data_IF_933671132437
#
_entry.id   IF_933671132437
#
_cell.length_a   1.000
_cell.length_b   1.000
_cell.length_c   1.000
_cell.angle_alpha   90.00
_cell.angle_beta   90.00
_cell.angle_gamma   90.00
#
_symmetry.space_group_name_H-M   'P 1'
#
loop_
_entity.id
_entity.type
_entity.pdbx_description
1 polymer ?
#
# COMPACT_ATOMS: atom_id res chain seq x y z
N UNK A 1 -0.22 -21.00 -6.41
CA UNK A 1 1.08 -21.83 -6.03
C UNK A 1 1.38 -20.95 -4.87
N UNK A 2 1.75 -21.48 -3.69
CA UNK A 2 2.31 -21.04 -2.31
C UNK A 2 3.76 -20.27 -3.28
N UNK A 3 4.03 -19.27 -2.17
CA UNK A 3 5.25 -18.46 -2.42
C UNK A 3 6.35 -18.68 -0.92
N UNK A 4 7.29 -20.10 -1.19
CA UNK A 4 8.13 -20.05 -0.25
C UNK A 4 9.50 -19.40 0.18
N UNK A 5 9.27 -17.97 -0.70
CA UNK A 5 10.24 -16.84 -0.34
C UNK A 5 10.05 -15.84 0.88
N UNK A 6 10.53 -15.45 1.54
CA UNK A 6 10.45 -14.19 2.09
C UNK A 6 9.92 -12.97 1.21
N UNK A 7 9.37 -12.92 0.70
CA UNK A 7 9.00 -12.03 -0.77
C UNK A 7 7.47 -12.08 -1.39
N UNK A 8 7.12 -10.93 -1.85
CA UNK A 8 5.71 -10.79 -2.34
C UNK A 8 5.54 -11.40 -3.84
N UNK A 9 4.45 -12.49 -3.89
CA UNK A 9 3.32 -12.58 -3.29
C UNK A 9 3.14 -13.79 -2.31
N UNK A 10 2.78 -13.85 -1.05
CA UNK A 10 2.29 -15.36 -0.36
C UNK A 10 1.69 -16.52 -1.91
N UNK A 11 0.89 -15.73 -2.22
CA UNK A 11 0.61 -16.95 -3.64
C UNK A 11 -0.18 -16.23 -4.95
N UNK A 12 0.75 -16.56 -5.67
CA UNK A 12 0.22 -16.63 -7.30
C UNK A 12 -1.06 -17.65 -7.27
N UNK A 13 -2.03 -16.57 -8.12
CA UNK A 13 -3.68 -17.17 -8.10
C UNK A 13 -3.11 -17.88 -9.21
N UNK A 14 -2.91 -17.49 -10.09
CA UNK A 14 -2.27 -17.77 -11.78
C UNK A 14 -1.01 -18.32 -11.86
N UNK A 15 -0.70 -19.78 -11.59
CA UNK A 15 0.51 -20.51 -11.67
C UNK A 15 1.05 -20.41 -13.44
N UNK A 16 -0.08 -20.03 -14.43
CA UNK A 16 0.30 -20.09 -15.59
C UNK A 16 1.24 -18.64 -16.06
N UNK A 17 0.48 -17.45 -15.13
CA UNK A 17 1.16 -16.05 -15.25
C UNK A 17 1.67 -15.48 -13.90
N UNK A 18 2.43 -15.82 -13.49
CA UNK A 18 3.31 -15.25 -12.15
C UNK A 18 3.24 -13.36 -12.06
N UNK A 19 3.19 -13.12 -12.71
CA UNK A 19 3.04 -11.72 -13.46
C UNK A 19 1.67 -11.23 -12.74
N UNK A 20 0.40 -12.36 -12.78
CA UNK A 20 -0.76 -11.38 -12.50
C UNK A 20 -1.49 -12.00 -11.12
N UNK A 21 -2.42 -11.98 -10.88
CA UNK A 21 -3.22 -12.44 -9.67
C UNK A 21 -2.89 -12.67 -8.50
N UNK A 22 -1.35 -11.59 -8.18
CA UNK A 22 -1.04 -11.87 -6.52
C UNK A 22 -2.20 -11.78 -5.62
N UNK A 23 -1.88 -12.74 -4.56
CA UNK A 23 -2.51 -13.12 -3.50
C UNK A 23 -1.67 -12.46 -2.20
N UNK A 24 -1.39 -11.28 -1.58
CA UNK A 24 -1.10 -11.28 -0.17
C UNK A 24 -2.18 -11.70 0.80
N UNK A 25 -1.71 -12.59 2.26
CA UNK A 25 -2.55 -12.77 3.27
C UNK A 25 -2.51 -12.07 4.53
N UNK A 26 -3.07 -11.19 4.68
CA UNK A 26 -2.48 -10.60 6.19
C UNK A 26 -3.83 -10.86 7.54
N UNK A 27 -3.53 -11.42 8.78
CA UNK A 27 -4.30 -11.19 10.08
C UNK A 27 -3.80 -10.21 10.54
N UNK A 28 -4.78 -10.01 12.07
CA UNK A 28 -4.74 -9.04 13.28
C UNK A 28 -5.40 -9.18 13.78
N UNK A 29 -5.57 -9.00 15.33
CA UNK A 29 -6.10 -8.52 15.92
C UNK A 29 -6.18 -7.21 16.42
N UNK A 30 -7.32 -6.49 17.16
CA UNK A 30 -7.75 -5.20 17.66
C UNK A 30 -7.67 -4.53 16.26
N UNK A 31 -6.54 -3.34 16.33
CA UNK A 31 -6.62 -2.39 15.00
C UNK A 31 -6.15 -3.13 14.02
N UNK A 32 -5.74 -2.90 12.40
CA UNK A 32 -4.71 -3.17 12.20
C UNK A 32 -3.09 -2.84 12.23
N UNK A 33 -2.43 -4.05 12.68
CA UNK A 33 -1.03 -3.41 13.19
C UNK A 33 -0.14 -4.19 12.52
N UNK A 34 -0.29 -4.53 11.40
CA UNK A 34 0.39 -5.33 10.25
C UNK A 34 1.37 -4.41 9.65
N UNK A 35 2.67 -4.56 8.96
CA UNK A 35 3.22 -3.92 7.49
C UNK A 35 2.73 -4.46 5.92
N UNK A 36 2.59 -3.13 5.54
CA UNK A 36 2.03 -3.42 4.26
C UNK A 36 2.92 -4.09 3.46
N UNK A 37 4.21 -3.33 3.25
CA UNK A 37 5.79 -3.33 2.94
C UNK A 37 6.60 -2.69 3.80
N UNK A 38 7.94 -3.52 3.50
CA UNK A 38 9.04 -2.08 4.02
C UNK A 38 9.14 -0.87 2.86
N UNK A 39 9.17 -0.16 3.19
CA UNK A 39 9.35 1.06 2.11
C UNK A 39 9.92 1.38 1.00
N UNK A 40 11.31 1.70 1.32
CA UNK A 40 12.11 1.37 0.18
C UNK A 40 12.37 0.16 -0.54
N UNK A 41 11.70 -0.75 -0.28
CA UNK A 41 11.68 -2.21 -1.24
C UNK A 41 10.60 -1.97 -1.89
N UNK A 42 9.27 -1.76 -1.34
CA UNK A 42 8.12 -1.27 -1.70
C UNK A 42 8.16 -0.56 -3.32
N UNK A 43 8.78 1.05 -3.07
CA UNK A 43 9.11 1.67 -4.14
C UNK A 43 10.09 1.53 -5.35
N UNK A 44 10.62 0.38 -5.12
CA UNK A 44 11.91 -0.46 -6.00
C UNK A 44 10.58 -1.42 -7.03
N UNK A 45 10.32 -2.07 -6.21
CA UNK A 45 9.41 -2.89 -6.49
C UNK A 45 8.06 -2.56 -7.79
N UNK A 46 7.42 -1.92 -7.61
CA UNK A 46 6.43 -1.50 -8.01
C UNK A 46 6.98 -0.98 -9.61
N UNK A 47 8.34 -0.60 -9.92
CA UNK A 47 9.11 -0.11 -10.72
C UNK A 47 9.53 -1.44 -11.32
N UNK A 48 9.94 -2.45 -11.12
CA UNK A 48 10.53 -3.37 -11.52
C UNK A 48 9.37 -4.06 -11.74
N UNK A 49 7.92 -4.73 -11.03
CA UNK A 49 7.01 -5.41 -11.29
C UNK A 49 5.34 -4.31 -11.00
N UNK A 50 5.16 -3.90 -12.15
CA UNK A 50 3.48 -2.69 -11.89
C UNK A 50 2.68 -3.48 -11.34
N UNK A 51 2.59 -5.35 -11.80
CA UNK A 51 1.97 -5.85 -11.45
C UNK A 51 1.47 -6.08 -9.66
N UNK A 52 2.51 -5.59 -8.97
CA UNK A 52 2.65 -5.46 -7.70
C UNK A 52 1.46 -4.39 -6.61
N UNK A 53 1.08 -3.47 -7.73
CA UNK A 53 0.01 -2.79 -7.49
C UNK A 53 -1.65 -3.08 -7.44
N UNK A 54 -1.27 -3.89 -8.17
CA UNK A 54 -3.20 -4.75 -8.37
C UNK A 54 -3.05 -6.46 -7.39
N UNK A 55 -1.95 -5.93 -6.52
CA UNK A 55 -2.17 -7.36 -5.39
C UNK A 55 -3.15 -7.46 -4.91
N UNK A 56 -4.16 -8.34 -4.27
CA UNK A 56 -5.06 -8.41 -3.53
C UNK A 56 -4.63 -9.29 -2.29
N UNK A 57 -5.31 -8.44 -1.14
CA UNK A 57 -5.11 -8.35 0.13
C UNK A 57 -6.30 -9.20 0.76
N UNK A 58 -5.94 -10.69 0.96
CA UNK A 58 -7.13 -11.53 1.94
C UNK A 58 -6.60 -10.72 3.89
N UNK A 59 -7.65 -10.15 4.06
CA UNK A 59 -7.85 -9.69 5.14
C UNK A 59 -8.26 -10.20 6.16
N UNK A 60 -7.79 -11.08 7.37
CA UNK A 60 -8.36 -11.61 8.87
C UNK A 60 -8.23 -11.18 10.21
N UNK A 61 -9.29 -10.63 10.20
CA UNK A 61 -9.58 -10.12 11.72
C UNK A 61 -9.69 -11.34 12.46
N UNK A 62 -9.05 -11.28 13.46
CA UNK A 62 -9.48 -12.60 14.69
C UNK A 62 -9.64 -12.34 15.80
N UNK A 63 -9.75 -12.70 16.44
CA UNK A 63 -9.90 -12.66 18.19
C UNK A 63 -9.64 -14.11 18.83
N UNK A 64 -8.71 -14.22 19.93
CA UNK A 64 -8.19 -15.23 20.71
C UNK A 64 -8.53 -15.01 22.01
N UNK A 65 -9.39 -16.14 22.25
CA UNK A 65 -9.62 -16.70 24.22
C UNK A 65 -9.53 -17.96 24.32
N UNK A 66 -8.77 -17.70 25.68
CA UNK A 66 -8.78 -19.70 25.83
C UNK A 66 -7.82 -20.75 24.78
N UNK A 67 -6.82 -19.76 23.98
CA UNK A 67 -6.72 -20.71 22.74
C UNK A 67 -7.60 -21.52 21.69
N UNK A 68 -8.79 -20.57 21.63
CA UNK A 68 -9.61 -20.86 20.37
C UNK A 68 -9.77 -19.86 19.77
N UNK A 69 -9.67 -19.79 18.43
CA UNK A 69 -9.41 -18.55 17.58
C UNK A 69 -10.49 -18.70 16.96
N UNK A 70 -11.18 -17.51 16.71
CA UNK A 70 -12.48 -17.04 15.91
C UNK A 70 -12.38 -15.93 15.37
N UNK A 71 -12.58 -16.56 13.83
CA UNK A 71 -12.54 -15.08 12.94
C UNK A 71 -13.56 -14.48 13.04
N UNK A 72 -13.48 -13.13 13.12
CA UNK A 72 -14.60 -12.03 13.44
C UNK A 72 -15.17 -11.27 12.11
N UNK A 73 -14.02 -11.26 11.29
CA UNK A 73 -14.39 -10.49 9.73
C UNK A 73 -13.11 -11.05 8.76
N UNK A 74 -13.50 -11.19 7.81
CA UNK A 74 -12.93 -11.04 6.29
C UNK A 74 -12.87 -9.74 5.57
N UNK A 75 -11.75 -9.30 5.01
CA UNK A 75 -12.16 -9.06 3.39
C UNK A 75 -11.09 -8.91 2.45
N UNK A 76 -11.35 -8.89 0.98
CA UNK A 76 -10.37 -9.07 0.18
C UNK A 76 -10.80 -7.41 -0.25
N UNK A 77 -9.27 -6.77 -0.48
CA UNK A 77 -9.37 -5.48 -1.28
C UNK A 77 -8.03 -5.01 -1.64
N UNK A 78 -7.71 -4.21 -2.52
CA UNK A 78 -6.90 -3.69 -3.20
C UNK A 78 -6.18 -3.09 -2.42
N UNK A 79 -4.61 -2.70 -2.70
CA UNK A 79 -3.49 -2.57 -2.11
C UNK A 79 -3.84 -1.03 -1.50
N UNK A 80 -4.37 0.04 -2.43
CA UNK A 80 -4.98 1.09 -1.82
C UNK A 80 -5.92 1.55 -0.88
N UNK A 81 -6.89 0.37 -1.17
CA UNK A 81 -8.25 0.18 -0.12
C UNK A 81 -7.54 0.23 1.51
N UNK A 82 -6.33 -0.30 1.33
CA UNK A 82 -5.96 -0.29 2.73
C UNK A 82 -4.83 0.35 2.98
N UNK A 83 -4.68 1.70 1.99
CA UNK A 83 -3.42 2.63 2.75
C UNK A 83 -4.50 3.79 2.70
N UNK A 84 -3.77 4.40 3.35
CA UNK A 84 -4.58 5.94 3.73
C UNK A 84 -3.15 6.98 3.71
N UNK A 85 -3.71 8.06 4.10
CA UNK A 85 -2.16 9.37 4.49
C UNK A 85 -2.55 9.34 5.78
N UNK A 86 -1.76 10.33 6.79
CA UNK A 86 -1.53 10.54 7.55
C UNK A 86 -1.36 12.00 7.98
N UNK A 87 -1.50 13.02 9.14
CA UNK A 87 -1.07 13.99 9.64
C UNK A 87 0.74 14.35 9.77
N UNK A 88 1.52 13.95 9.20
CA UNK A 88 2.33 13.84 8.98
C UNK A 88 3.48 13.45 7.79
N UNK A 89 3.12 12.07 7.19
CA UNK A 89 2.98 11.85 5.83
C UNK A 89 2.11 11.99 4.99
N UNK A 90 2.06 12.29 3.52
CA UNK A 90 1.24 11.67 2.67
C UNK A 90 0.82 10.03 2.30
N UNK A 91 1.77 9.23 2.61
CA UNK A 91 1.20 8.04 2.50
C UNK A 91 1.55 7.76 4.61
N UNK A 92 0.89 6.96 5.07
CA UNK A 92 0.61 6.70 6.21
C UNK A 92 1.71 5.90 6.22
N UNK A 93 3.06 5.59 7.61
CA UNK A 93 4.00 5.39 7.40
C UNK A 93 4.41 5.03 8.69
N UNK A 94 5.47 4.02 9.27
CA UNK A 94 6.23 3.60 10.26
C UNK A 94 7.53 4.59 10.29
N UNK A 95 7.23 5.43 10.97
CA UNK A 95 8.50 6.80 10.73
C UNK A 95 9.45 6.31 12.52
N UNK A 96 10.69 5.81 12.44
CA UNK A 96 11.08 5.54 13.98
C UNK A 96 12.62 6.40 13.51
N UNK A 97 13.60 6.51 14.49
CA UNK A 97 14.31 7.35 14.94
C UNK A 97 14.98 8.40 13.45
N UNK A 98 14.07 8.56 12.48
CA UNK A 98 14.04 9.87 11.58
C UNK A 98 14.31 8.70 10.25
N UNK A 99 13.82 7.83 10.24
CA UNK A 99 13.71 6.72 8.88
C UNK A 99 12.15 6.08 8.59
N UNK A 100 11.72 6.23 7.72
CA UNK A 100 10.84 5.64 7.39
C UNK A 100 10.91 4.14 6.79
N UNK A 101 10.56 3.18 7.54
CA UNK A 101 10.37 1.98 7.70
C UNK A 101 9.55 1.48 6.87
N UNK A 102 8.26 1.05 7.20
CA UNK A 102 7.24 0.56 6.71
C UNK A 102 6.30 1.13 6.25
N UNK A 103 5.36 1.06 5.17
CA UNK A 103 3.86 1.35 5.00
C UNK A 103 3.32 0.75 6.30
N UNK A 104 2.10 1.52 6.22
CA UNK A 104 1.46 0.89 7.38
C UNK A 104 -0.24 1.35 6.80
N UNK A 105 -1.20 0.47 7.31
CA UNK A 105 -2.69 0.04 6.98
C UNK A 105 -3.25 1.34 7.44
N UNK A 106 -4.08 1.45 7.30
CA UNK A 106 -5.50 2.06 7.63
C UNK A 106 -6.31 1.46 8.33
N UNK A 107 -7.41 2.09 8.85
CA UNK A 107 -8.20 1.31 9.55
C UNK A 107 -9.47 1.51 9.36
N UNK A 108 -9.28 0.57 7.50
CA UNK A 108 -10.26 0.89 6.27
C UNK A 108 -11.82 0.98 6.61
N UNK A 109 -12.08 -0.12 8.00
CA UNK A 109 -13.47 -0.59 8.00
C UNK A 109 -13.84 0.39 9.16
N UNK A 110 -13.23 1.51 9.23
CA UNK A 110 -13.70 2.64 10.30
C UNK A 110 -14.23 4.13 9.49
N UNK A 111 -15.20 4.31 9.90
CA UNK A 111 -15.68 5.30 9.46
C UNK A 111 -15.53 6.48 10.60
N UNK A 112 -15.08 6.15 11.49
CA UNK A 112 -14.39 7.11 12.97
C UNK A 112 -12.86 7.70 12.52
N UNK A 113 -12.69 7.75 11.12
CA UNK A 113 -10.89 7.60 11.34
C UNK A 113 -10.75 8.99 10.59
N UNK A 114 -9.95 9.98 11.64
CA UNK A 114 -9.38 11.49 10.65
C UNK A 114 -8.78 11.23 8.98
N UNK A 115 -8.46 10.23 8.87
CA UNK A 115 -8.08 9.64 7.59
C UNK A 115 -8.82 8.76 6.74
N UNK A 116 -9.35 8.93 5.59
CA UNK A 116 -9.94 8.03 4.63
C UNK A 116 -8.94 6.84 3.80
N UNK A 117 -8.98 5.94 3.73
CA UNK A 117 -8.23 5.07 2.81
C UNK A 117 -8.61 5.90 0.84
N UNK A 118 -7.35 5.55 0.19
CA UNK A 118 -7.18 5.99 -0.66
C UNK A 118 -8.41 5.44 -1.50
N UNK A 119 -9.16 6.21 -2.44
CA UNK A 119 -9.96 5.88 -3.26
C UNK A 119 -9.70 5.12 -4.78
N UNK A 120 -8.66 5.50 -4.89
CA UNK A 120 -8.04 4.85 -6.77
C UNK A 120 -6.05 4.32 -6.54
N UNK A 121 -6.02 3.88 -7.44
CA UNK A 121 -4.86 3.33 -7.39
C UNK A 121 -3.58 4.72 -7.57
N UNK A 122 -4.30 5.85 -8.22
CA UNK A 122 -3.32 7.33 -8.80
C UNK A 122 -3.13 7.78 -7.72
N UNK A 123 -4.47 7.95 -6.69
CA UNK A 123 -4.30 8.75 -5.74
C UNK A 123 -3.29 8.55 -4.16
N UNK A 124 -3.27 6.93 -4.42
CA UNK A 124 -2.44 6.33 -3.79
C UNK A 124 -0.97 6.72 -4.54
N UNK A 125 -0.88 6.77 -4.94
CA UNK A 125 0.33 6.62 -6.34
C UNK A 125 0.94 8.24 -6.05
N UNK A 126 -0.22 9.12 -6.15
CA UNK A 126 0.21 10.51 -6.34
C UNK A 126 1.03 10.67 -4.44
N UNK A 127 -0.19 10.59 -3.26
CA UNK A 127 0.79 9.98 -2.05
C UNK A 127 1.95 9.53 -1.94
N UNK A 128 2.70 8.15 -2.23
CA UNK A 128 3.74 7.83 -2.22
C UNK A 128 4.83 8.74 -3.48
N UNK A 129 4.50 9.56 -4.32
CA UNK A 129 5.42 10.34 -5.11
C UNK A 129 5.59 11.60 -4.45
N UNK A 130 4.86 12.08 -3.52
CA UNK A 130 5.33 13.14 -2.57
C UNK A 130 5.93 12.36 -1.44
N UNK A 131 5.54 11.18 -1.25
CA UNK A 131 6.21 11.10 0.23
C UNK A 131 7.73 10.46 0.32
N UNK A 132 8.08 10.34 -0.92
CA UNK A 132 9.61 9.71 -1.77
C UNK A 132 10.35 11.36 -1.63
N UNK A 133 9.55 12.35 -2.32
CA UNK A 133 10.00 13.68 -2.41
C UNK A 133 10.13 14.66 -0.86
N UNK A 134 9.00 14.03 -0.33
CA UNK A 134 9.26 14.77 1.02
C UNK A 134 10.54 14.26 1.63
N UNK A 135 10.58 12.94 2.28
CA UNK A 135 11.60 11.88 2.74
C UNK A 135 13.32 12.02 2.50
N UNK A 136 13.53 12.65 3.21
CA UNK A 136 15.43 13.37 2.87
C UNK A 136 15.85 11.91 2.16
N UNK A 137 16.00 10.81 2.94
CA UNK A 137 16.65 9.68 1.93
C UNK A 137 16.27 9.65 0.05
N UNK A 138 15.11 9.28 0.25
CA UNK A 138 14.64 9.14 -1.02
C UNK A 138 14.38 10.40 -2.04
N UNK A 139 14.70 11.20 -1.55
CA UNK A 139 14.37 12.87 -2.79
C UNK A 139 15.73 12.67 -2.76
N UNK A 140 17.09 12.42 -2.33
CA UNK A 140 18.35 12.75 -3.34
C UNK A 140 18.74 11.28 -4.17
N UNK A 141 17.96 10.65 -3.60
CA UNK A 141 18.15 9.08 -4.25
C UNK A 141 17.09 8.64 -5.61
N UNK A 142 16.42 8.57 -4.46
CA UNK A 142 15.20 7.83 -5.81
C UNK A 142 13.97 8.82 -6.83
N UNK A 143 13.87 10.14 -5.98
CA UNK A 143 12.77 10.81 -5.87
C UNK A 143 12.75 11.26 -7.69
N UNK A 144 14.02 11.77 -8.19
CA UNK A 144 14.17 11.94 -9.49
C UNK A 144 13.86 10.63 -10.19
N UNK A 145 12.62 11.29 -11.30
CA UNK A 145 12.42 10.31 -12.14
C UNK A 145 11.30 8.76 -11.76
N UNK A 146 10.97 9.28 -10.11
CA UNK A 146 10.74 8.13 -9.65
C UNK A 146 8.90 7.51 -10.82
N UNK A 147 8.39 8.84 -10.42
CA UNK A 147 6.99 8.47 -11.27
C UNK A 147 7.20 8.50 -12.50
N UNK A 148 8.00 9.04 -13.57
CA UNK A 148 8.13 8.32 -15.25
C UNK A 148 8.40 7.01 -15.07
N UNK A 149 9.62 6.60 -14.54
CA UNK A 149 9.87 5.26 -14.35
C UNK A 149 8.76 4.44 -14.06
N UNK A 150 8.05 4.96 -13.20
CA UNK A 150 6.58 3.75 -12.97
C UNK A 150 5.82 3.84 -13.59
N UNK A 151 5.52 5.05 -14.41
CA UNK A 151 4.56 4.97 -15.43
C UNK A 151 4.94 4.22 -16.73
N UNK A 152 6.04 4.03 -17.30
CA UNK A 152 6.88 3.82 -18.34
C UNK A 152 6.98 2.12 -18.34
N UNK A 153 7.06 1.62 -17.24
CA UNK A 153 7.01 0.45 -16.27
C UNK A 153 5.80 -0.39 -16.25
N UNK A 154 4.74 0.23 -16.17
CA UNK A 154 3.28 -0.33 -15.91
C UNK A 154 2.74 0.45 -17.11
N UNK A 155 2.43 1.24 -18.48
CA UNK A 155 2.38 1.35 -19.82
C UNK A 155 3.23 -0.11 -20.25
N UNK A 156 4.18 -0.13 -20.40
CA UNK A 156 4.87 -1.20 -20.89
C UNK A 156 4.16 -2.48 -20.20
N UNK A 157 3.75 -3.03 -19.26
CA UNK A 157 3.21 -4.15 -18.56
C UNK A 157 1.87 -4.12 -18.92
N UNK A 158 0.88 -3.15 -18.80
CA UNK A 158 -0.33 -3.46 -18.99
C UNK A 158 -0.67 -2.40 -20.19
N UNK A 159 -0.54 -1.87 -21.25
CA UNK A 159 -0.68 -1.30 -22.32
C UNK A 159 -1.12 0.04 -21.64
N UNK A 160 -1.30 0.58 -20.84
CA UNK A 160 -3.04 1.52 -20.05
C UNK A 160 -1.10 2.83 -19.53
N UNK A 161 -1.60 3.76 -20.25
CA UNK A 161 -0.35 5.37 -19.20
C UNK A 161 -1.04 5.58 -17.72
N UNK A 162 -0.76 5.10 -17.04
CA UNK A 162 -1.31 5.93 -15.81
C UNK A 162 -1.24 7.75 -15.29
N UNK A 163 -2.71 8.30 -15.07
CA UNK A 163 -2.73 9.60 -14.93
C UNK A 163 -2.75 9.59 -13.26
N UNK A 164 -1.32 9.92 -12.91
CA UNK A 164 -1.21 10.09 -11.29
C UNK A 164 -1.13 11.45 -11.19
N UNK A 165 -2.41 12.48 -10.38
CA UNK A 165 -2.71 13.90 -9.95
C UNK A 165 -1.37 14.04 -9.16
N UNK A 166 -1.10 15.64 -8.66
CA UNK A 166 -0.32 15.85 -7.77
C UNK A 166 -0.69 15.92 -6.57
N UNK A 167 -0.20 15.40 -5.45
CA UNK A 167 -0.63 14.82 -3.82
C UNK A 167 -1.58 16.72 -3.85
N UNK A 168 -0.94 17.45 -3.83
CA UNK A 168 -1.54 18.78 -3.23
C UNK A 168 -3.10 18.92 -3.91
N UNK A 169 -2.56 18.41 -5.24
CA UNK A 169 -4.69 19.00 -5.84
C UNK A 169 -5.65 18.07 -5.54
N UNK A 170 -5.54 16.83 -4.41
CA UNK A 170 -6.13 16.00 -3.96
C UNK A 170 -6.27 15.52 -2.61
N UNK A 171 -4.94 16.12 -1.90
CA UNK A 171 -4.95 15.69 -0.20
C UNK A 171 -6.24 15.83 0.45
N UNK A 172 -6.54 17.20 0.37
CA UNK A 172 -8.21 17.48 1.15
C UNK A 172 -9.32 16.66 1.16
N UNK A 173 -9.01 15.55 -0.03
CA UNK A 173 -10.37 14.33 0.29
C UNK A 173 -10.04 13.46 1.07
N UNK A 174 -8.66 13.26 1.45
CA UNK A 174 -8.37 11.91 2.67
C UNK A 174 -8.65 12.56 3.86
N UNK A 175 -8.56 13.99 4.18
CA UNK A 175 -8.57 14.60 5.75
C UNK A 175 -10.02 14.48 6.12
N UNK A 176 -10.86 13.98 6.93
CA UNK A 176 -11.95 14.78 7.98
C UNK A 176 -12.13 16.19 8.08
N UNK A 177 -13.03 16.64 7.45
CA UNK A 177 -12.84 18.02 7.56
C UNK A 177 -13.51 18.04 9.29
N UNK A 178 -13.02 18.47 10.32
CA UNK A 178 -13.28 18.63 11.77
C UNK A 178 -13.92 20.00 11.16
N UNK A 179 -15.33 20.24 11.24
CA UNK A 179 -16.08 21.24 11.78
C UNK A 179 -16.69 20.97 13.26
#
# INVERSE_FOLDING_TARGET
MHNHKQASPDFWLDPDNLESNWLEIKSFTGSPNFDIAAFRSFINLVIEKPWKLHSKHLLIKYKMENGVVEVERIWLKNLWEICSTSGSWPVKVQYKNKVIVNIRPATWYSERTDFKPFESLEDFLAAMEETIYQYPDTRVTIALHWKDKLIESYERHYGIRLNIPRWNDIADKYISSQY
#
